data_IF_859583308879
#
_entry.id   IF_859583308879
#
_cell.length_a   1.000
_cell.length_b   1.000
_cell.length_c   1.000
_cell.angle_alpha   90.00
_cell.angle_beta   90.00
_cell.angle_gamma   90.00
#
_symmetry.space_group_name_H-M   'P 1'
#
loop_
_entity.id
_entity.type
_entity.pdbx_description
1 polymer ?
#
# COMPACT_ATOMS: atom_id res chain seq x y z
N UNK A 1 -76.62 58.62 -0.03
CA UNK A 1 -76.36 59.74 -1.23
C UNK A 1 -74.82 59.23 -1.92
N UNK A 2 -74.62 58.05 -2.72
CA UNK A 2 -74.93 58.49 -4.17
C UNK A 2 -73.53 58.91 -4.19
N UNK A 3 -72.78 57.55 -5.28
CA UNK A 3 -72.18 58.23 -6.35
C UNK A 3 -70.54 58.18 -6.26
N UNK A 4 -69.70 57.54 -6.91
CA UNK A 4 -68.89 57.47 -8.27
C UNK A 4 -67.76 58.44 -8.93
N UNK A 5 -66.69 57.95 -8.59
CA UNK A 5 -65.54 58.04 -10.02
C UNK A 5 -65.18 59.30 -10.01
N UNK A 6 -63.61 59.34 -10.56
CA UNK A 6 -62.68 59.75 -11.49
C UNK A 6 -61.60 60.38 -11.22
N UNK A 7 -60.20 60.13 -11.37
CA UNK A 7 -59.31 60.78 -12.02
C UNK A 7 -59.18 62.66 -12.13
N UNK A 8 -57.75 62.42 -11.63
CA UNK A 8 -56.70 63.68 -12.67
C UNK A 8 -55.43 63.56 -11.77
N UNK A 9 -54.12 63.42 -12.06
CA UNK A 9 -52.90 63.71 -13.17
C UNK A 9 -52.11 64.46 -11.95
N UNK A 10 -51.02 63.75 -12.84
CA UNK A 10 -49.86 64.45 -12.85
C UNK A 10 -48.30 63.95 -12.54
N UNK A 11 -47.72 64.02 -13.43
CA UNK A 11 -46.26 64.48 -13.85
C UNK A 11 -44.94 63.95 -12.98
N UNK A 12 -43.96 63.28 -13.70
CA UNK A 12 -42.72 63.23 -13.54
C UNK A 12 -41.75 63.36 -12.42
N UNK A 13 -40.49 62.76 -12.38
CA UNK A 13 -39.09 63.33 -12.11
C UNK A 13 -38.64 61.83 -12.12
N UNK A 14 -37.40 61.80 -12.67
CA UNK A 14 -36.44 60.58 -13.44
C UNK A 14 -35.28 60.14 -12.52
N UNK A 15 -34.95 59.02 -12.04
CA UNK A 15 -33.49 58.70 -11.50
C UNK A 15 -32.93 57.20 -12.33
N UNK A 16 -32.03 57.41 -12.51
CA UNK A 16 -31.15 57.01 -13.38
C UNK A 16 -30.43 55.57 -12.50
N UNK A 17 -30.97 54.32 -13.27
CA UNK A 17 -30.43 53.11 -13.30
C UNK A 17 -28.96 52.35 -13.48
N UNK A 18 -28.05 51.66 -12.55
CA UNK A 18 -26.75 50.99 -12.43
C UNK A 18 -27.19 49.60 -12.94
N UNK A 19 -26.01 49.26 -14.01
CA UNK A 19 -25.38 48.23 -14.29
C UNK A 19 -26.23 46.16 -13.94
N UNK A 20 -25.54 45.84 -14.88
CA UNK A 20 -26.35 44.49 -15.44
C UNK A 20 -25.08 43.48 -14.98
N UNK A 21 -24.12 43.59 -14.32
CA UNK A 21 -22.96 42.66 -14.30
C UNK A 21 -23.27 41.46 -13.02
N UNK A 22 -24.23 41.25 -12.50
CA UNK A 22 -23.85 40.41 -11.16
C UNK A 22 -24.91 39.54 -11.54
N UNK A 23 -26.00 39.13 -12.48
CA UNK A 23 -26.38 37.61 -12.98
C UNK A 23 -25.61 36.62 -14.23
N UNK A 24 -24.36 37.25 -14.49
CA UNK A 24 -23.71 36.52 -15.01
C UNK A 24 -22.51 35.68 -14.43
N UNK A 25 -22.07 36.24 -13.53
CA UNK A 25 -21.33 34.96 -12.69
C UNK A 25 -21.93 33.42 -12.10
N UNK A 26 -22.76 34.05 -11.71
CA UNK A 26 -23.76 32.84 -10.69
C UNK A 26 -23.92 31.83 -11.66
N UNK A 27 -24.64 32.65 -13.30
CA UNK A 27 -24.73 31.61 -13.65
C UNK A 27 -23.61 30.56 -14.65
N UNK A 28 -22.56 31.16 -14.37
CA UNK A 28 -21.76 30.98 -15.04
C UNK A 28 -20.52 30.17 -14.55
N UNK A 29 -20.35 30.05 -12.68
CA UNK A 29 -20.27 28.91 -11.52
C UNK A 29 -21.23 27.89 -11.64
N UNK A 30 -22.53 28.04 -12.00
CA UNK A 30 -23.36 26.74 -12.12
C UNK A 30 -23.28 26.34 -12.84
N UNK A 31 -23.04 26.17 -14.35
CA UNK A 31 -22.97 25.62 -15.28
C UNK A 31 -21.33 24.76 -15.37
N UNK A 32 -20.36 25.46 -14.66
CA UNK A 32 -19.44 24.38 -14.41
C UNK A 32 -19.77 23.38 -13.38
N UNK A 33 -20.18 23.82 -12.21
CA UNK A 33 -20.41 23.05 -11.20
C UNK A 33 -21.33 21.63 -12.00
N UNK A 34 -22.53 22.05 -12.48
CA UNK A 34 -22.98 21.08 -13.46
C UNK A 34 -22.03 20.21 -14.51
N UNK A 35 -21.41 20.58 -15.33
CA UNK A 35 -20.58 19.75 -16.14
C UNK A 35 -19.43 18.69 -14.96
N UNK A 36 -19.22 19.32 -13.84
CA UNK A 36 -18.38 18.67 -13.15
C UNK A 36 -18.69 17.33 -12.63
N UNK A 37 -20.13 17.61 -12.51
CA UNK A 37 -20.80 16.54 -12.15
C UNK A 37 -21.72 15.50 -13.12
N UNK A 38 -21.68 16.08 -14.43
CA UNK A 38 -22.02 14.94 -15.06
C UNK A 38 -20.49 14.57 -15.46
N UNK A 39 -20.03 15.11 -15.64
CA UNK A 39 -18.59 14.27 -16.17
C UNK A 39 -18.20 13.65 -15.13
N UNK A 40 -18.91 13.23 -14.18
CA UNK A 40 -17.93 12.28 -12.49
C UNK A 40 -19.00 11.46 -12.49
N UNK A 41 -20.29 11.40 -12.86
CA UNK A 41 -21.57 10.39 -13.22
C UNK A 41 -21.36 9.61 -14.45
N UNK A 42 -20.12 10.46 -15.59
CA UNK A 42 -20.02 9.70 -16.58
C UNK A 42 -18.76 8.44 -16.44
N UNK A 43 -17.83 9.39 -15.48
CA UNK A 43 -16.82 8.35 -15.13
C UNK A 43 -17.05 6.86 -13.94
N UNK A 44 -17.86 7.86 -13.11
CA UNK A 44 -18.59 6.28 -12.42
C UNK A 44 -19.12 5.21 -12.82
N UNK A 45 -20.22 5.66 -13.75
CA UNK A 45 -20.70 4.97 -15.26
C UNK A 45 -19.86 3.51 -15.85
N UNK A 46 -18.95 4.55 -16.03
CA UNK A 46 -17.77 3.95 -16.91
C UNK A 46 -16.99 2.98 -16.26
N UNK A 47 -16.49 3.23 -14.90
CA UNK A 47 -15.86 2.55 -13.68
C UNK A 47 -17.05 1.17 -13.32
N UNK A 48 -18.37 1.75 -13.17
CA UNK A 48 -19.73 0.30 -13.15
C UNK A 48 -18.88 -0.60 -14.00
N UNK A 49 -18.90 -0.20 -15.62
CA UNK A 49 -18.91 -0.95 -16.48
C UNK A 49 -17.87 -2.05 -16.54
N UNK A 50 -16.60 -1.06 -16.08
CA UNK A 50 -15.22 -1.95 -16.02
C UNK A 50 -15.19 -3.09 -14.60
N UNK A 51 -15.91 -2.42 -13.93
CA UNK A 51 -15.95 -3.69 -12.97
C UNK A 51 -17.14 -5.08 -13.39
N UNK A 52 -18.04 -4.46 -13.73
CA UNK A 52 -18.84 -5.64 -14.61
C UNK A 52 -18.15 -6.49 -15.65
N UNK A 53 -17.63 -5.71 -16.48
CA UNK A 53 -16.99 -6.74 -17.53
C UNK A 53 -15.35 -7.52 -16.43
N UNK A 54 -14.83 -7.07 -15.60
CA UNK A 54 -14.05 -7.79 -15.04
C UNK A 54 -14.41 -8.18 -13.95
N UNK A 55 -15.47 -9.11 -13.05
CA UNK A 55 -16.30 -10.02 -13.04
C UNK A 55 -17.15 -10.83 -14.09
N UNK A 56 -17.05 -10.87 -15.39
CA UNK A 56 -17.50 -11.46 -16.38
C UNK A 56 -15.95 -12.10 -16.49
N UNK A 57 -14.98 -11.24 -16.56
CA UNK A 57 -13.92 -12.06 -17.25
C UNK A 57 -12.93 -13.21 -15.86
N UNK A 58 -13.28 -12.65 -15.01
CA UNK A 58 -12.76 -13.44 -13.79
C UNK A 58 -13.68 -14.77 -13.90
N UNK A 59 -15.06 -14.52 -14.35
CA UNK A 59 -15.95 -16.39 -14.73
C UNK A 59 -15.69 -16.77 -16.30
N UNK A 60 -14.95 -15.98 -16.94
CA UNK A 60 -14.45 -16.48 -18.32
C UNK A 60 -13.09 -17.43 -18.34
N UNK A 61 -12.64 -16.86 -17.22
CA UNK A 61 -10.57 -16.93 -17.12
C UNK A 61 -10.64 -18.25 -16.26
N UNK A 62 -11.95 -18.48 -15.20
CA UNK A 62 -12.17 -19.43 -14.68
C UNK A 62 -12.48 -20.88 -15.58
N UNK A 63 -12.81 -20.30 -16.65
CA UNK A 63 -13.65 -22.01 -17.54
C UNK A 63 -12.63 -22.35 -18.54
N UNK A 64 -11.92 -21.14 -19.03
CA UNK A 64 -10.91 -21.61 -20.07
C UNK A 64 -9.27 -22.03 -19.80
N UNK A 65 -8.89 -22.15 -18.38
CA UNK A 65 -7.84 -22.71 -17.70
C UNK A 65 -7.89 -24.04 -17.95
N UNK A 66 -7.39 -24.74 -18.81
CA UNK A 66 -6.79 -26.20 -19.28
C UNK A 66 -5.04 -25.78 -19.25
N UNK A 67 -4.46 -27.10 -19.39
CA UNK A 67 -3.07 -26.58 -19.47
C UNK A 67 -2.58 -27.04 -20.85
N UNK A 68 -1.63 -25.80 -21.29
CA UNK A 68 -0.34 -26.60 -22.21
C UNK A 68 0.58 -25.80 -21.62
N UNK A 69 1.68 -26.54 -20.55
CA UNK A 69 3.31 -26.77 -20.63
C UNK A 69 3.25 -27.49 -19.36
N UNK A 70 3.53 -28.79 -19.64
CA UNK A 70 4.36 -29.93 -18.67
C UNK A 70 5.69 -29.34 -17.99
N UNK A 71 5.42 -28.37 -17.07
CA UNK A 71 6.67 -28.33 -16.10
C UNK A 71 5.94 -29.56 -14.75
N UNK A 72 6.76 -30.14 -13.88
CA UNK A 72 6.14 -31.31 -13.44
C UNK A 72 5.80 -30.67 -12.11
N UNK A 73 4.77 -30.37 -12.04
CA UNK A 73 3.79 -29.15 -10.30
C UNK A 73 4.17 -30.49 -9.35
N UNK A 74 4.61 -29.78 -8.72
CA UNK A 74 4.75 -30.48 -7.22
C UNK A 74 3.55 -30.98 -6.94
N UNK A 75 3.09 -32.06 -6.40
CA UNK A 75 2.32 -32.42 -5.41
C UNK A 75 1.79 -31.70 -4.40
N UNK A 76 0.62 -30.57 -4.63
CA UNK A 76 -0.02 -29.84 -3.86
C UNK A 76 -0.18 -30.50 -2.56
N UNK A 77 -0.16 -29.65 -1.40
CA UNK A 77 -0.33 -29.78 -0.42
C UNK A 77 -1.88 -30.03 0.22
N UNK A 78 -2.55 -30.64 1.06
CA UNK A 78 -3.73 -30.52 2.14
C UNK A 78 -3.53 -28.80 2.00
N UNK A 79 -4.88 -28.37 2.06
CA UNK A 79 -4.82 -26.40 2.50
C UNK A 79 -4.71 -26.32 4.01
N UNK A 80 -4.99 -27.18 4.61
CA UNK A 80 -4.89 -27.50 6.05
C UNK A 80 -3.59 -27.24 6.39
N UNK A 81 -2.75 -28.30 5.54
CA UNK A 81 -1.38 -28.20 6.35
C UNK A 81 -0.43 -26.89 5.98
N UNK A 82 -0.69 -25.65 5.22
CA UNK A 82 -0.11 -24.73 5.54
C UNK A 82 -0.10 -24.16 7.17
N UNK A 83 -0.98 -24.67 7.59
CA UNK A 83 -1.17 -23.94 9.04
C UNK A 83 -0.15 -24.22 9.97
N UNK A 84 1.00 -23.69 10.26
CA UNK A 84 1.67 -24.42 11.23
C UNK A 84 1.32 -24.84 12.83
N UNK A 85 1.96 -25.42 13.29
CA UNK A 85 1.35 -26.35 14.39
C UNK A 85 1.13 -25.36 15.53
N UNK A 86 1.84 -24.43 15.74
CA UNK A 86 1.42 -23.82 16.71
C UNK A 86 0.26 -22.53 16.41
N UNK A 87 -0.03 -22.48 15.19
CA UNK A 87 -1.35 -22.09 14.75
C UNK A 87 -2.96 -22.52 15.20
N UNK A 88 -2.38 -23.96 14.96
CA UNK A 88 -3.54 -24.30 14.68
C UNK A 88 -4.53 -24.73 15.90
N UNK A 89 -4.50 -23.90 17.02
CA UNK A 89 -5.35 -24.11 18.12
C UNK A 89 -5.96 -22.25 17.77
N UNK A 90 -5.85 -21.91 17.02
CA UNK A 90 -6.21 -20.43 16.62
C UNK A 90 -6.78 -19.82 15.37
N UNK A 91 -6.62 -20.89 14.45
CA UNK A 91 -6.74 -20.67 12.87
C UNK A 91 -7.23 -22.58 12.47
N UNK A 92 -8.17 -22.27 11.55
CA UNK A 92 -8.56 -23.40 11.14
C UNK A 92 -8.54 -22.98 9.06
N UNK A 93 -8.84 -24.28 8.61
CA UNK A 93 -8.81 -23.78 7.29
C UNK A 93 -10.21 -24.04 7.21
N UNK A 94 -11.16 -23.26 6.14
CA UNK A 94 -12.03 -22.84 5.45
C UNK A 94 -12.09 -23.42 4.46
N UNK A 95 -12.65 -22.84 3.40
CA UNK A 95 -13.08 -22.75 2.13
C UNK A 95 -11.89 -22.56 0.80
N UNK A 96 -11.20 -23.15 0.21
CA UNK A 96 -10.18 -23.02 -0.65
C UNK A 96 -8.63 -22.30 -0.20
N UNK A 97 -8.58 -21.31 -0.43
CA UNK A 97 -7.34 -20.42 0.07
C UNK A 97 -7.61 -19.37 1.47
N UNK A 98 -8.91 -19.77 2.01
CA UNK A 98 -9.40 -18.96 2.94
C UNK A 98 -9.35 -19.88 4.32
N UNK A 99 -9.22 -18.89 5.42
CA UNK A 99 -8.54 -19.25 6.64
C UNK A 99 -9.47 -19.14 8.10
N UNK A 100 -9.75 -19.31 9.21
CA UNK A 100 -10.66 -18.70 10.03
C UNK A 100 -10.31 -18.33 11.06
N UNK A 101 -10.33 -17.32 12.17
CA UNK A 101 -9.95 -17.12 13.21
C UNK A 101 -10.94 -16.42 13.40
N UNK A 102 -11.48 -16.36 15.18
CA UNK A 102 -12.58 -15.33 15.98
C UNK A 102 -11.05 -14.57 16.64
N UNK A 103 -10.12 -14.06 16.24
CA UNK A 103 -8.51 -13.46 17.83
C UNK A 103 -8.28 -12.47 16.19
N UNK A 104 -8.28 -11.49 16.80
CA UNK A 104 -7.62 -10.00 16.16
C UNK A 104 -6.61 -9.46 17.15
N UNK A 105 -5.47 -10.80 17.71
CA UNK A 105 -4.42 -10.43 18.17
C UNK A 105 -3.43 -9.95 17.67
N UNK A 106 -2.43 -8.98 17.53
CA UNK A 106 -1.98 -8.70 16.64
C UNK A 106 -0.25 -9.49 16.59
N UNK A 107 -0.36 -9.91 17.77
CA UNK A 107 0.98 -11.11 17.62
C UNK A 107 0.44 -12.55 16.80
N UNK A 108 -0.79 -12.85 16.81
CA UNK A 108 -1.30 -14.19 15.65
C UNK A 108 -1.10 -13.25 14.78
N UNK A 109 -1.40 -11.74 14.10
CA UNK A 109 -1.72 -11.32 13.18
C UNK A 109 0.19 -11.69 12.60
N UNK A 110 0.48 -11.44 13.79
CA UNK A 110 2.28 -11.23 12.76
C UNK A 110 2.78 -12.94 12.44
N UNK A 111 2.63 -13.49 13.00
CA UNK A 111 2.25 -14.98 12.76
C UNK A 111 1.71 -15.66 11.44
N UNK A 112 0.89 -15.05 11.02
CA UNK A 112 0.01 -15.28 10.33
C UNK A 112 0.74 -14.39 8.78
N UNK A 113 1.35 -13.03 8.55
CA UNK A 113 1.68 -12.82 7.60
C UNK A 113 3.46 -13.46 8.36
N UNK A 114 3.94 -13.48 9.39
CA UNK A 114 5.62 -14.19 8.64
C UNK A 114 5.39 -15.73 7.63
N UNK A 115 4.31 -16.35 7.90
CA UNK A 115 3.95 -17.54 7.41
C UNK A 115 3.14 -16.76 5.72
N UNK A 116 3.53 -15.87 5.23
CA UNK A 116 2.27 -15.54 4.18
C UNK A 116 1.01 -15.76 3.88
N UNK A 117 0.35 -15.66 4.94
CA UNK A 117 -1.22 -15.54 5.01
C UNK A 117 -1.28 -13.61 4.88
N UNK A 118 -2.25 -13.51 3.98
CA UNK A 118 -2.85 -11.87 4.12
C UNK A 118 -3.50 -11.90 5.00
N UNK A 119 -3.55 -10.97 6.15
CA UNK A 119 -4.85 -10.71 7.23
C UNK A 119 -5.68 -10.29 6.60
N UNK A 120 -7.27 -10.24 6.35
CA UNK A 120 -7.93 -9.88 5.98
C UNK A 120 -9.25 -10.21 6.98
N UNK A 121 -10.65 -9.76 6.95
CA UNK A 121 -11.53 -9.82 7.92
C UNK A 121 -12.98 -9.48 7.08
N UNK A 122 -14.04 -10.03 7.55
CA UNK A 122 -15.53 -10.20 7.59
C UNK A 122 -16.61 -9.98 8.35
N UNK A 123 -17.41 -9.76 7.81
CA UNK A 123 -18.21 -9.98 9.15
C UNK A 123 -19.62 -10.53 8.45
N UNK A 124 -19.81 -11.48 9.98
CA UNK A 124 -21.07 -12.77 9.51
C UNK A 124 -21.92 -12.27 10.93
N UNK A 125 -23.17 -12.00 10.61
CA UNK A 125 -23.92 -11.71 11.80
C UNK A 125 -23.97 -10.81 12.74
N UNK A 126 -23.66 -9.86 12.68
CA UNK A 126 -22.65 -8.35 13.64
C UNK A 126 -21.65 -8.71 13.76
N UNK A 127 -20.80 -10.51 13.74
CA UNK A 127 -19.87 -10.56 14.10
C UNK A 127 -18.28 -10.21 13.22
N UNK A 128 -17.89 -9.81 13.34
CA UNK A 128 -16.31 -9.83 12.53
C UNK A 128 -15.17 -11.18 13.05
N UNK A 129 -14.89 -11.78 11.37
CA UNK A 129 -13.93 -12.74 11.73
C UNK A 129 -12.76 -12.37 11.07
N UNK A 130 -11.47 -12.96 11.76
CA UNK A 130 -10.29 -12.82 10.57
C UNK A 130 -9.94 -14.11 9.74
N UNK A 131 -10.26 -13.51 8.52
CA UNK A 131 -9.96 -14.65 7.74
C UNK A 131 -9.06 -14.68 6.68
N UNK A 132 -8.02 -15.01 7.22
CA UNK A 132 -6.28 -15.18 6.31
C UNK A 132 -6.43 -15.72 5.45
N UNK A 133 -5.94 -15.17 4.57
CA UNK A 133 -6.00 -15.62 2.92
C UNK A 133 -4.47 -16.02 2.82
N UNK A 134 -4.36 -17.17 2.02
CA UNK A 134 -2.91 -17.70 1.05
C UNK A 134 -3.55 -17.90 0.04
N UNK A 135 -3.37 -17.00 -0.47
CA UNK A 135 -3.61 -17.57 -2.58
C UNK A 135 -2.68 -18.54 -3.19
N UNK A 136 -3.66 -19.06 -3.97
CA UNK A 136 -3.09 -19.97 -5.32
C UNK A 136 -2.19 -19.51 -6.10
N UNK A 137 -2.25 -18.59 -6.43
CA UNK A 137 -1.16 -17.83 -7.61
C UNK A 137 -1.28 -16.46 -6.61
N UNK A 138 0.33 -16.49 -6.23
CA UNK A 138 0.78 -14.44 -5.73
C UNK A 138 1.61 -14.18 -6.51
N UNK A 139 0.66 -12.75 -6.57
CA UNK A 139 1.84 -11.72 -7.41
C UNK A 139 2.29 -11.26 -7.50
N UNK A 140 3.56 -11.16 -7.10
CA UNK A 140 4.84 -10.82 -6.72
C UNK A 140 5.98 -9.72 -7.76
N UNK A 141 6.68 -8.89 -7.15
CA UNK A 141 7.79 -8.35 -8.08
C UNK A 141 8.79 -8.45 -7.38
N UNK A 142 9.97 -9.39 -8.09
CA UNK A 142 11.11 -9.96 -7.83
C UNK A 142 12.52 -8.41 -8.02
N UNK A 143 12.86 -7.47 -6.94
CA UNK A 143 13.84 -6.90 -6.75
C UNK A 143 15.25 -7.28 -7.07
N UNK A 144 15.56 -8.02 -8.10
CA UNK A 144 17.14 -7.87 -8.17
C UNK A 144 17.45 -6.77 -9.28
N UNK A 145 16.86 -5.46 -9.72
CA UNK A 145 17.43 -4.89 -10.58
C UNK A 145 16.51 -3.87 -10.18
N UNK A 146 16.67 -2.66 -11.11
CA UNK A 146 15.61 -1.17 -10.90
C UNK A 146 14.92 -1.50 -11.77
N UNK A 147 13.48 -0.93 -11.15
CA UNK A 147 11.92 -1.07 -12.06
C UNK A 147 12.88 0.30 -13.03
N UNK A 148 11.89 -0.48 -14.38
CA UNK A 148 11.79 0.87 -15.18
C UNK A 148 10.74 1.81 -14.62
N UNK A 149 11.09 2.76 -14.70
CA UNK A 149 10.41 4.23 -14.12
C UNK A 149 9.70 5.15 -15.72
N UNK A 150 8.60 5.38 -15.70
CA UNK A 150 8.18 5.78 -16.75
C UNK A 150 8.09 6.87 -16.98
N UNK A 151 8.26 7.72 -18.11
CA UNK A 151 8.77 9.73 -18.39
C UNK A 151 6.92 10.28 -17.91
N UNK A 152 6.18 9.25 -17.78
CA UNK A 152 4.78 9.91 -17.32
C UNK A 152 4.65 10.27 -15.96
N UNK A 153 5.57 9.19 -14.99
CA UNK A 153 5.60 9.29 -13.42
C UNK A 153 7.36 10.18 -13.41
N UNK A 154 7.85 10.14 -14.07
CA UNK A 154 9.30 10.99 -13.58
C UNK A 154 8.93 13.14 -13.83
N UNK A 155 7.90 12.92 -14.40
CA UNK A 155 7.15 14.69 -14.70
C UNK A 155 6.62 14.80 -13.84
N UNK A 156 5.43 13.95 -12.61
CA UNK A 156 4.81 14.54 -11.68
C UNK A 156 6.16 14.35 -10.52
N UNK A 157 6.90 13.12 -10.34
CA UNK A 157 8.05 12.82 -8.70
C UNK A 157 8.44 14.58 -8.49
N UNK A 158 8.06 15.40 -9.07
CA UNK A 158 8.92 16.79 -8.37
C UNK A 158 7.89 17.68 -7.47
N UNK A 159 6.57 16.95 -7.88
CA UNK A 159 5.44 17.67 -6.96
C UNK A 159 5.00 16.96 -5.87
N UNK A 160 5.55 15.76 -5.81
CA UNK A 160 5.28 15.09 -4.86
C UNK A 160 6.36 14.58 -3.74
N UNK A 161 6.50 13.87 -2.22
CA UNK A 161 6.94 13.61 -1.21
C UNK A 161 6.60 12.28 -1.00
N UNK A 162 7.43 11.33 -0.54
CA UNK A 162 7.32 10.15 0.05
C UNK A 162 7.32 10.23 1.59
N UNK A 163 6.69 9.72 2.27
CA UNK A 163 7.00 9.25 3.96
C UNK A 163 6.83 8.08 4.01
N UNK A 164 7.16 7.61 4.94
CA UNK A 164 7.39 6.43 6.07
C UNK A 164 6.27 6.62 7.63
N UNK A 165 5.25 5.40 7.90
CA UNK A 165 4.64 6.16 9.26
C UNK A 165 4.32 7.68 9.83
N UNK A 166 3.82 8.23 8.73
CA UNK A 166 3.23 9.55 9.09
C UNK A 166 1.77 9.46 9.51
N UNK A 167 0.80 9.05 8.91
CA UNK A 167 -0.46 8.74 8.92
C UNK A 167 -1.21 7.88 9.15
N UNK A 168 -0.82 6.78 9.79
CA UNK A 168 -1.82 6.00 9.73
C UNK A 168 -3.24 5.84 9.59
N UNK A 169 -3.79 6.82 10.07
CA UNK A 169 -5.68 6.84 10.57
C UNK A 169 -5.75 7.70 9.12
N UNK A 170 -5.08 8.92 8.45
CA UNK A 170 -5.01 8.97 7.38
C UNK A 170 -4.87 8.57 6.04
N UNK A 171 -4.35 7.08 6.12
CA UNK A 171 -4.17 6.12 5.14
C UNK A 171 -5.52 5.43 5.38
N UNK A 172 -5.68 4.82 6.18
CA UNK A 172 -6.97 3.61 6.59
C UNK A 172 -8.48 4.89 6.22
N UNK A 173 -8.11 5.74 6.39
CA UNK A 173 -9.83 6.28 6.04
C UNK A 173 -9.60 6.87 4.42
N UNK A 174 -8.56 6.77 3.77
CA UNK A 174 -8.03 6.80 2.55
C UNK A 174 -8.70 5.49 1.89
N UNK A 175 -8.05 4.34 2.42
CA UNK A 175 -8.48 3.10 1.92
C UNK A 175 -9.94 2.93 2.07
N UNK A 176 -10.89 3.93 2.71
CA UNK A 176 -12.13 3.17 3.42
C UNK A 176 -13.21 4.10 2.48
N UNK A 177 -12.70 5.59 1.58
CA UNK A 177 -13.65 6.05 0.87
C UNK A 177 -12.87 5.79 -0.34
N UNK A 178 -11.86 4.67 -0.84
CA UNK A 178 -11.89 4.61 -1.83
C UNK A 178 -12.83 3.08 -2.28
N UNK A 179 -12.35 2.19 -1.29
CA UNK A 179 -12.78 0.94 -1.67
C UNK A 179 -13.74 0.54 -0.57
N UNK A 180 -14.49 1.37 0.11
CA UNK A 180 -15.55 1.19 1.45
C UNK A 180 -14.57 0.54 2.41
N UNK A 181 -15.42 -0.81 3.11
CA UNK A 181 -14.87 -1.10 3.96
C UNK A 181 -15.19 -3.11 3.98
N UNK A 182 -14.63 -3.80 2.51
CA UNK A 182 -14.71 -5.15 2.24
C UNK A 182 -14.07 -6.04 3.28
N UNK A 183 -12.69 -5.75 3.64
CA UNK A 183 -12.16 -6.39 4.37
C UNK A 183 -12.14 -5.42 6.10
N UNK A 184 -11.01 -4.20 5.43
CA UNK A 184 -10.72 -3.70 6.29
C UNK A 184 -11.30 -2.92 7.63
N UNK A 185 -12.21 -4.07 8.52
CA UNK A 185 -13.19 -4.09 9.82
C UNK A 185 -12.57 -3.43 10.91
N UNK A 186 -12.86 -2.56 12.31
CA UNK A 186 -12.64 -2.03 13.07
C UNK A 186 -11.60 -2.90 13.95
N UNK A 187 -11.97 -4.40 14.11
CA UNK A 187 -11.15 -5.07 14.93
C UNK A 187 -9.94 -5.41 14.20
N UNK A 188 -9.81 -5.76 12.91
CA UNK A 188 -8.11 -5.45 11.80
C UNK A 188 -7.36 -4.38 12.36
N UNK A 189 -8.38 -2.79 11.68
CA UNK A 189 -7.91 -1.94 12.08
C UNK A 189 -6.96 -1.69 13.46
N UNK A 190 -7.61 -1.57 14.39
CA UNK A 190 -7.53 -1.77 16.02
C UNK A 190 -5.94 -2.83 15.92
N UNK A 191 -5.92 -3.70 15.33
CA UNK A 191 -4.63 -4.75 15.26
C UNK A 191 -3.44 -4.29 14.44
N UNK A 192 -4.17 -3.78 13.34
CA UNK A 192 -2.64 -3.33 12.72
C UNK A 192 -2.00 -2.28 13.28
N UNK A 193 -3.02 -1.15 14.25
CA UNK A 193 -2.80 0.42 14.82
C UNK A 193 -1.48 -0.13 15.47
N UNK A 194 -2.16 -1.14 16.56
CA UNK A 194 -1.23 -2.19 17.71
C UNK A 194 0.42 -2.12 16.69
N UNK A 195 0.61 -2.54 16.22
CA UNK A 195 1.68 -3.62 15.13
C UNK A 195 2.36 -2.10 14.81
N UNK A 196 1.82 -0.60 13.92
CA UNK A 196 1.86 0.63 13.91
C UNK A 196 2.88 1.23 14.78
N UNK A 197 2.05 1.12 16.12
CA UNK A 197 2.73 1.85 17.11
C UNK A 197 3.83 1.14 17.76
N UNK A 198 4.46 0.55 17.58
CA UNK A 198 5.37 -0.83 17.45
C UNK A 198 6.74 0.04 16.83
N UNK A 199 6.56 0.57 15.47
CA UNK A 199 7.26 1.38 14.90
C UNK A 199 8.79 0.04 14.19
N UNK A 200 9.68 0.70 14.57
CA UNK A 200 10.94 0.02 13.58
C UNK A 200 11.67 -0.48 14.39
N UNK A 201 10.73 -0.82 15.73
CA UNK A 201 11.24 -1.90 16.48
C UNK A 201 10.89 -3.35 15.81
N UNK A 202 9.65 -3.36 15.44
CA UNK A 202 8.60 -4.32 15.14
C UNK A 202 8.29 -5.18 16.49
N UNK A 203 7.44 -6.59 15.93
CA UNK A 203 7.19 -8.06 16.70
C UNK A 203 8.29 -8.64 16.64
N UNK A 204 9.54 -9.15 17.41
CA UNK A 204 9.84 -10.11 17.20
C UNK A 204 9.07 -11.08 17.44
N UNK A 205 8.78 -12.25 16.85
CA UNK A 205 8.48 -13.79 16.79
C UNK A 205 9.55 -14.85 17.16
N UNK A 206 10.46 -14.53 16.43
CA UNK A 206 11.80 -15.66 16.57
C UNK A 206 13.14 -14.64 16.94
N UNK A 207 14.06 -15.35 16.93
CA UNK A 207 15.64 -14.84 17.52
C UNK A 207 15.84 -14.08 16.06
N UNK A 208 16.00 -12.50 16.06
CA UNK A 208 16.27 -11.81 14.91
C UNK A 208 15.31 -11.66 13.53
N UNK A 209 14.30 -12.22 14.05
CA UNK A 209 13.16 -12.29 13.01
C UNK A 209 11.84 -11.64 13.23
N UNK A 210 11.75 -10.27 12.62
CA UNK A 210 10.85 -9.21 13.17
C UNK A 210 9.72 -9.34 12.24
N UNK A 211 8.36 -8.94 12.39
CA UNK A 211 7.63 -8.24 11.25
C UNK A 211 7.34 -6.72 11.69
N UNK A 212 7.28 -5.79 11.01
CA UNK A 212 7.00 -4.63 10.90
C UNK A 212 5.88 -3.72 10.18
N UNK A 213 4.84 -3.24 10.72
CA UNK A 213 3.73 -2.60 9.72
C UNK A 213 4.38 -1.38 9.66
N UNK A 214 3.64 -0.78 8.39
CA UNK A 214 4.23 0.05 7.58
C UNK A 214 2.53 1.17 7.34
N UNK A 215 3.14 2.37 7.09
CA UNK A 215 2.07 3.09 6.20
C UNK A 215 3.05 3.63 5.16
N UNK A 216 2.49 4.07 4.13
CA UNK A 216 3.77 4.55 2.88
C UNK A 216 2.65 5.81 2.86
N UNK A 217 2.90 6.74 2.50
CA UNK A 217 2.45 8.23 2.51
C UNK A 217 2.60 8.75 1.08
N UNK A 218 2.42 9.22 0.17
CA UNK A 218 2.63 10.34 -0.77
C UNK A 218 1.64 11.78 -0.82
N UNK A 219 1.92 12.63 -0.12
CA UNK A 219 2.20 14.53 -0.42
C UNK A 219 2.42 15.21 -1.18
N UNK A 220 1.39 15.81 -1.54
CA UNK A 220 1.79 16.91 -2.59
C UNK A 220 2.79 18.39 -1.93
N UNK A 221 3.45 18.81 -2.52
CA UNK A 221 4.54 19.45 -1.78
C UNK A 221 3.90 21.00 -1.09
N UNK A 222 3.05 21.41 -2.52
CA UNK A 222 2.53 22.79 -2.49
C UNK A 222 1.44 22.91 -1.76
N UNK A 223 0.68 21.94 -1.49
CA UNK A 223 -0.70 21.82 -0.80
C UNK A 223 -0.55 21.15 0.50
N UNK A 224 0.49 20.28 1.24
CA UNK A 224 1.19 19.20 1.71
C UNK A 224 -0.30 18.02 2.12
N UNK A 225 -1.40 18.03 0.92
CA UNK A 225 -2.40 17.46 1.13
C UNK A 225 -1.54 15.59 1.24
N UNK A 226 -2.44 14.61 1.58
CA UNK A 226 -2.69 12.92 1.88
C UNK A 226 -3.22 12.92 0.12
N UNK A 227 -1.90 12.52 -1.01
CA UNK A 227 -2.78 12.90 -1.95
C UNK A 227 -2.84 10.79 -2.78
N UNK A 228 -1.75 10.06 -1.94
CA UNK A 228 -2.09 8.61 -2.00
C UNK A 228 -1.69 7.68 -0.91
N UNK A 229 -1.46 6.93 -0.61
CA UNK A 229 -0.98 5.69 0.66
C UNK A 229 -1.12 4.22 0.70
N UNK A 230 -0.58 3.40 1.20
CA UNK A 230 -0.83 2.31 1.26
C UNK A 230 -0.86 1.99 2.90
N UNK A 231 -0.73 0.81 3.43
CA UNK A 231 -0.81 -0.31 4.56
C UNK A 231 -0.04 -1.40 3.98
N UNK A 232 1.27 -1.57 4.56
CA UNK A 232 1.74 -2.72 4.05
C UNK A 232 2.69 -3.26 5.39
N UNK A 233 3.30 -4.62 4.87
CA UNK A 233 4.34 -4.72 6.54
C UNK A 233 5.80 -5.25 6.17
N UNK A 234 6.71 -5.81 6.60
CA UNK A 234 7.97 -6.11 6.13
C UNK A 234 8.33 -7.37 6.99
N UNK A 235 8.14 -8.44 6.17
CA UNK A 235 8.59 -9.75 6.92
C UNK A 235 10.59 -10.67 6.61
N UNK A 236 11.38 -9.90 7.06
CA UNK A 236 13.14 -9.77 6.83
C UNK A 236 13.09 -8.99 4.97
N UNK A 237 13.45 -9.38 4.25
CA UNK A 237 13.85 -9.16 3.02
C UNK A 237 12.68 -8.75 2.53
N UNK A 238 11.56 -9.08 2.86
CA UNK A 238 9.88 -9.13 1.82
C UNK A 238 9.26 -7.64 2.61
N UNK A 239 8.63 -6.97 1.25
CA UNK A 239 7.62 -5.99 1.58
C UNK A 239 6.38 -6.60 1.02
N UNK A 240 5.39 -6.46 1.87
CA UNK A 240 3.79 -7.10 1.69
C UNK A 240 3.25 -6.11 1.39
N UNK A 241 2.31 -5.53 0.87
CA UNK A 241 1.14 -4.48 0.08
C UNK A 241 -0.03 -5.12 0.53
N UNK A 242 -0.54 -4.29 1.44
CA UNK A 242 -2.30 -4.81 1.86
C UNK A 242 -3.24 -4.35 0.92
N UNK A 243 -3.48 -2.99 1.09
CA UNK A 243 -4.53 -1.89 0.39
C UNK A 243 -3.48 -0.76 0.50
N UNK A 244 -4.12 -0.17 -0.76
CA UNK A 244 -3.72 1.48 -0.82
C UNK A 244 -4.63 2.20 -1.60
N UNK A 245 -4.77 3.79 -1.20
CA UNK A 245 -5.82 4.69 -1.84
C UNK A 245 -5.25 5.36 -2.69
N UNK A 246 -5.67 6.44 -3.67
CA UNK A 246 -5.18 7.32 -4.75
C UNK A 246 -6.35 8.20 -4.69
N UNK A 247 -5.71 9.33 -4.00
CA UNK A 247 -6.76 11.11 -4.21
C UNK A 247 -6.62 11.60 -5.67
N UNK A 248 -5.69 11.36 -6.00
CA UNK A 248 -5.32 12.59 -7.31
C UNK A 248 -4.70 11.49 -8.35
N UNK A 249 -5.18 12.40 -9.40
CA UNK A 249 -4.92 11.60 -10.80
C UNK A 249 -2.99 11.15 -10.84
N UNK A 250 -2.53 9.34 -11.08
CA UNK A 250 -1.35 8.98 -11.27
C UNK A 250 -0.55 9.43 -9.92
N UNK A 251 -1.32 9.75 -9.17
CA UNK A 251 -0.65 9.79 -7.73
C UNK A 251 -0.51 8.34 -7.20
N UNK A 252 -1.08 7.36 -7.45
CA UNK A 252 -1.20 5.86 -7.00
C UNK A 252 -0.14 5.28 -7.83
N UNK A 253 0.28 5.37 -9.06
CA UNK A 253 1.01 5.28 -10.00
C UNK A 253 2.65 5.45 -9.46
N UNK A 254 2.63 7.08 -8.82
CA UNK A 254 3.94 7.26 -8.39
C UNK A 254 4.53 7.00 -7.15
N UNK A 255 3.67 6.38 -6.86
CA UNK A 255 3.20 5.50 -5.51
C UNK A 255 4.12 4.26 -5.15
N UNK A 256 3.26 3.43 -6.23
CA UNK A 256 4.13 2.20 -6.47
C UNK A 256 5.67 2.32 -7.07
N UNK A 257 5.98 3.18 -8.25
CA UNK A 257 7.72 3.23 -8.56
C UNK A 257 8.27 3.89 -7.60
N UNK A 258 7.60 4.90 -6.54
CA UNK A 258 8.75 5.47 -5.39
C UNK A 258 9.25 4.73 -4.53
N UNK A 259 8.08 3.73 -4.03
CA UNK A 259 8.01 2.20 -3.32
C UNK A 259 9.15 1.32 -3.53
N UNK A 260 8.46 0.83 -5.14
CA UNK A 260 9.35 -0.06 -5.40
C UNK A 260 11.15 0.15 -5.45
N UNK A 261 11.44 1.50 -6.04
CA UNK A 261 12.42 2.26 -5.99
C UNK A 261 13.02 2.15 -4.96
N UNK A 262 12.51 2.35 -3.37
CA UNK A 262 12.71 2.63 -2.06
C UNK A 262 12.85 1.25 -1.80
N UNK A 263 12.44 0.42 -1.56
CA UNK A 263 12.96 -1.40 -1.81
C UNK A 263 13.48 -1.72 -2.43
N UNK A 264 13.83 -1.55 -3.20
CA UNK A 264 15.39 -1.59 -3.91
C UNK A 264 16.52 -0.99 -3.31
N UNK A 265 16.21 -0.14 -2.93
CA UNK A 265 17.30 0.91 -2.26
C UNK A 265 17.68 0.11 -1.49
N UNK A 266 16.89 -0.26 -0.37
CA UNK A 266 16.66 -1.04 0.98
C UNK A 266 17.21 -2.16 1.16
N UNK A 267 17.49 -3.02 -0.23
CA UNK A 267 17.88 -3.88 -0.38
C UNK A 267 16.69 -5.24 -0.09
N UNK A 268 15.38 -5.13 0.12
CA UNK A 268 14.51 -6.10 -0.02
C UNK A 268 14.88 -6.36 -1.68
N UNK A 269 14.23 -8.21 -1.71
CA UNK A 269 14.63 -8.89 -2.73
C UNK A 269 12.92 -9.51 -3.43
N UNK A 270 12.13 -9.15 -2.81
CA UNK A 270 10.58 -9.25 -3.25
C UNK A 270 9.83 -8.38 -2.72
N UNK A 271 8.41 -8.13 -3.75
CA UNK A 271 7.50 -6.90 -3.29
C UNK A 271 6.28 -7.81 -3.46
N UNK A 272 5.57 -8.76 -2.24
CA UNK A 272 4.33 -9.22 -2.40
C UNK A 272 3.13 -8.67 -2.96
N UNK A 273 2.67 -8.69 -3.73
CA UNK A 273 1.68 -7.48 -3.71
C UNK A 273 0.16 -8.11 -3.56
N UNK A 274 -0.13 -9.59 -3.24
CA UNK A 274 -1.46 -10.51 -3.59
C UNK A 274 -2.00 -11.14 -4.50
N UNK A 275 -3.24 -10.14 -4.56
CA UNK A 275 -3.79 -10.63 -6.38
C UNK A 275 -2.79 -10.13 -7.26
N UNK A 276 -2.87 -10.92 -8.57
CA UNK A 276 -2.54 -10.35 -9.98
C UNK A 276 -3.56 -9.47 -10.53
N UNK A 277 -3.29 -7.93 -10.76
CA UNK A 277 -4.09 -7.40 -11.46
C UNK A 277 -3.27 -6.79 -12.38
N UNK A 278 -3.58 -6.08 -13.93
CA UNK A 278 -3.16 -5.34 -14.94
C UNK A 278 -1.87 -4.50 -14.90
N UNK A 279 -1.92 -3.30 -13.86
CA UNK A 279 -1.59 -2.56 -13.76
C UNK A 279 0.20 -2.93 -12.67
N UNK A 280 -0.10 -3.97 -12.19
CA UNK A 280 0.75 -4.86 -11.42
C UNK A 280 1.81 -5.72 -12.09
N UNK A 281 1.06 -6.43 -13.06
CA UNK A 281 1.72 -6.79 -14.84
C UNK A 281 2.16 -5.88 -14.89
N UNK A 282 1.99 -4.35 -15.28
CA UNK A 282 2.70 -3.43 -15.95
C UNK A 282 4.24 -3.13 -15.83
N UNK A 283 4.14 -3.33 -14.11
CA UNK A 283 4.88 -2.64 -12.99
C UNK A 283 6.56 -4.22 -13.51
N UNK A 284 6.23 -5.02 -14.03
CA UNK A 284 6.80 -6.10 -14.16
C UNK A 284 6.82 -7.33 -13.04
N UNK A 285 5.59 -6.95 -12.36
CA UNK A 285 5.44 -8.53 -11.80
C UNK A 285 5.18 -10.02 -12.23
N UNK A 286 5.41 -10.63 -11.57
CA UNK A 286 4.64 -12.22 -12.16
C UNK A 286 3.98 -13.32 -10.97
N UNK A 287 3.12 -13.60 -11.43
CA UNK A 287 2.51 -14.70 -10.79
C UNK A 287 3.62 -16.08 -10.41
N UNK A 288 3.42 -16.10 -9.00
CA UNK A 288 3.77 -17.51 -8.50
C UNK A 288 3.11 -18.40 -8.21
N UNK A 289 3.26 -20.07 -8.18
CA UNK A 289 2.52 -21.12 -7.37
C UNK A 289 2.84 -20.88 -6.18
N UNK A 290 1.64 -21.40 -5.48
CA UNK A 290 1.52 -20.70 -3.70
C UNK A 290 2.83 -21.56 -3.07
N UNK A 291 3.39 -22.71 -3.12
CA UNK A 291 4.72 -23.23 -2.92
C UNK A 291 5.75 -22.85 -2.82
N UNK A 292 5.89 -22.32 -4.46
CA UNK A 292 6.75 -21.32 -4.78
C UNK A 292 7.09 -19.79 -4.34
N UNK A 293 5.97 -19.02 -4.25
CA UNK A 293 6.09 -17.69 -3.20
C UNK A 293 6.13 -18.40 -2.02
N UNK A 294 5.84 -19.33 -0.94
CA UNK A 294 6.05 -19.62 0.30
C UNK A 294 7.83 -20.02 -0.17
N UNK A 295 8.60 -20.73 -0.46
CA UNK A 295 9.99 -21.47 -0.59
C UNK A 295 10.10 -19.91 -0.48
N UNK A 296 10.44 -19.19 -1.99
CA UNK A 296 10.80 -17.41 -1.71
C UNK A 296 10.82 -16.80 -0.21
N UNK A 297 9.50 -16.64 0.39
CA UNK A 297 8.85 -16.32 1.82
C UNK A 297 10.20 -16.70 2.16
N UNK A 298 9.89 -18.18 2.68
CA UNK A 298 10.81 -18.89 3.42
C UNK A 298 12.71 -18.24 3.55
N UNK A 299 13.11 -18.22 2.51
CA UNK A 299 14.16 -17.66 2.31
C UNK A 299 14.88 -16.42 3.00
N UNK A 300 13.44 -15.31 2.36
CA UNK A 300 13.88 -13.90 2.82
C UNK A 300 13.29 -13.67 4.13
N UNK A 301 12.28 -14.46 4.49
CA UNK A 301 12.07 -13.78 5.94
C UNK A 301 12.87 -14.17 6.99
N UNK A 302 14.13 -14.77 6.61
CA UNK A 302 14.93 -14.99 8.05
C UNK A 302 16.10 -13.94 8.03
N UNK A 303 16.38 -12.60 7.15
CA UNK A 303 17.15 -11.98 6.86
C UNK A 303 16.27 -10.78 7.18
N UNK A 304 16.70 -9.80 8.50
CA UNK A 304 16.01 -8.72 9.20
C UNK A 304 16.22 -7.85 8.21
N UNK A 305 15.67 -6.86 7.65
CA UNK A 305 15.78 -5.41 6.69
C UNK A 305 14.99 -4.27 7.45
N UNK A 306 15.30 -3.51 7.44
CA UNK A 306 14.83 -2.53 8.42
C UNK A 306 14.48 -1.37 6.97
N UNK A 307 13.26 -0.88 6.56
CA UNK A 307 12.93 -0.01 5.55
C UNK A 307 12.92 1.50 6.06
N UNK A 308 13.97 1.72 5.16
CA UNK A 308 14.13 3.71 5.64
C UNK A 308 13.79 4.61 4.48
N UNK A 309 13.98 5.75 4.79
CA UNK A 309 14.36 6.59 3.92
C UNK A 309 15.49 7.00 3.91
N UNK A 310 16.43 6.64 2.82
CA UNK A 310 17.99 7.20 2.87
C UNK A 310 17.92 8.71 3.22
N UNK A 311 19.51 8.89 4.25
CA UNK A 311 19.80 10.65 4.56
C UNK A 311 18.58 11.42 5.47
N UNK A 312 17.29 10.93 5.92
CA UNK A 312 16.77 10.74 6.94
C UNK A 312 16.95 9.68 8.55
N UNK A 313 17.60 10.31 9.28
CA UNK A 313 17.88 9.99 10.63
C UNK A 313 16.61 9.38 11.20
N UNK A 314 16.61 8.30 12.02
CA UNK A 314 15.46 7.65 12.84
C UNK A 314 14.98 8.66 13.94
N UNK A 315 16.16 9.30 14.46
CA UNK A 315 16.14 10.49 15.86
C UNK A 315 15.92 11.47 16.05
N UNK A 316 15.49 11.88 14.70
CA UNK A 316 15.71 13.64 14.67
C UNK A 316 13.22 13.85 14.81
N UNK A 317 13.23 13.80 16.22
CA UNK A 317 12.19 14.53 16.83
C UNK A 317 12.20 15.86 16.77
N UNK A 318 11.63 16.60 15.88
CA UNK A 318 11.70 17.92 15.05
C UNK A 318 10.54 18.25 14.43
N UNK A 319 9.08 19.18 14.87
CA UNK A 319 7.97 19.52 14.92
C UNK A 319 8.48 20.23 13.47
N UNK A 320 8.46 20.03 11.98
CA UNK A 320 8.12 20.49 10.84
C UNK A 320 7.18 19.72 9.61
N UNK A 321 6.70 19.97 8.86
CA UNK A 321 6.31 19.51 7.71
C UNK A 321 7.19 18.05 7.16
N UNK A 322 5.86 17.22 7.31
CA UNK A 322 5.81 15.87 6.68
C UNK A 322 7.19 15.68 6.33
N UNK A 323 8.20 14.72 7.56
CA UNK A 323 9.47 14.07 7.11
C UNK A 323 9.26 13.16 6.49
N UNK A 324 9.83 13.22 5.21
CA UNK A 324 9.23 12.60 4.09
C UNK A 324 10.51 12.61 2.65
N UNK A 325 10.74 12.37 1.88
CA UNK A 325 11.74 12.53 0.45
C UNK A 325 10.81 12.56 -0.66
N UNK A 326 11.69 13.77 -1.71
CA UNK A 326 11.04 14.56 -2.38
C UNK A 326 11.42 13.08 -3.59
N UNK A 327 10.05 12.96 -4.35
CA UNK A 327 10.11 11.83 -5.30
C UNK A 327 11.32 11.66 -6.59
N UNK A 328 11.50 12.82 -7.32
CA UNK A 328 11.96 13.07 -8.48
C UNK A 328 13.60 12.30 -7.17
N UNK A 329 13.96 13.30 -6.13
CA UNK A 329 15.36 13.06 -5.66
C UNK A 329 15.26 11.36 -5.30
N UNK A 330 14.80 10.37 -4.87
CA UNK A 330 14.57 9.45 -4.70
C UNK A 330 15.01 8.71 -6.40
N UNK A 331 14.77 9.05 -6.77
CA UNK A 331 14.37 8.17 -8.67
C UNK A 331 15.73 8.69 -9.19
N UNK A 332 16.72 9.50 -8.51
CA UNK A 332 18.26 9.76 -8.74
C UNK A 332 19.04 9.15 -7.85
N UNK A 333 18.77 8.32 -6.88
CA UNK A 333 19.24 7.75 -6.18
C UNK A 333 19.94 6.36 -6.73
N UNK A 334 21.20 6.11 -6.46
CA UNK A 334 21.66 4.74 -6.92
C UNK A 334 21.69 3.75 -5.32
N UNK A 335 21.50 2.43 -5.61
CA UNK A 335 21.94 1.68 -4.20
C UNK A 335 23.37 1.58 -4.25
N UNK A 336 23.92 1.51 -3.29
CA UNK A 336 25.32 1.90 -2.68
C UNK A 336 25.70 0.08 -3.07
N UNK A 337 26.40 -0.28 -3.57
CA UNK A 337 26.98 -1.74 -3.03
C UNK A 337 26.85 -2.36 -1.58
N UNK A 338 26.44 -3.39 -1.50
CA UNK A 338 26.64 -3.98 0.04
C UNK A 338 28.03 -4.24 0.46
N UNK A 339 28.35 -2.63 1.60
CA UNK A 339 29.87 -2.64 1.73
C UNK A 339 29.83 -4.23 2.32
N UNK A 340 31.52 -4.76 1.76
CA UNK A 340 31.66 -6.29 2.35
C UNK A 340 32.12 -6.02 3.76
N UNK A 341 31.38 -6.99 4.48
CA UNK A 341 32.12 -7.08 5.91
C UNK A 341 33.38 -6.70 6.03
N UNK A 342 33.53 -5.73 7.09
CA UNK A 342 35.40 -5.30 7.01
C UNK A 342 35.46 -7.00 7.37
N UNK A 343 36.64 -6.96 6.56
CA UNK A 343 37.65 -8.42 6.71
C UNK A 343 37.93 -8.42 8.43
N UNK A 344 37.99 -9.63 8.54
CA UNK A 344 38.74 -10.55 10.11
C UNK A 344 40.27 -9.73 9.94
N UNK A 345 40.57 -9.10 10.81
CA UNK A 345 41.83 -8.77 10.78
C UNK A 345 42.59 -9.94 11.63
N UNK A 346 43.72 -10.51 10.44
CA UNK A 346 44.43 -11.31 10.92
C UNK A 346 45.58 -11.20 11.94
N UNK A 347 45.16 -11.62 13.05
CA UNK A 347 45.79 -11.30 14.80
C UNK A 347 46.75 -13.20 14.19
N UNK A 348 48.40 -12.48 13.52
CA UNK A 348 49.27 -13.35 13.85
C UNK A 348 50.70 -12.64 13.89
N UNK A 349 50.44 -11.97 14.76
CA UNK A 349 51.84 -11.51 15.32
C UNK A 349 52.12 -11.92 16.79
N UNK A 350 52.66 -12.70 17.53
CA UNK A 350 53.45 -13.14 18.42
C UNK A 350 53.71 -14.60 17.81
N UNK A 351 55.12 -14.80 17.92
CA UNK A 351 55.83 -15.95 18.41
C UNK A 351 57.74 -15.42 18.01
N UNK A 352 58.07 -14.54 18.49
CA UNK A 352 59.22 -14.78 18.59
C UNK A 352 59.40 -13.95 20.72
N UNK A 353 59.73 -15.09 21.45
CA UNK A 353 59.92 -14.44 22.36
C UNK A 353 61.58 -16.00 22.76
N UNK A 354 62.44 -15.52 22.84
CA UNK A 354 63.95 -16.42 22.77
C UNK A 354 63.71 -17.24 24.39
N UNK A 355 63.94 -18.09 23.78
CA UNK A 355 64.51 -18.88 25.05
C UNK A 355 66.10 -19.17 24.91
N UNK A 356 67.14 -18.72 25.94
CA UNK A 356 68.45 -18.61 26.15
C UNK A 356 68.40 -18.05 28.00
N UNK A 357 68.74 -19.62 28.42
CA UNK A 357 69.18 -19.92 29.82
C UNK A 357 68.51 -20.56 30.98
N UNK A 358 69.31 -20.93 31.06
CA UNK A 358 69.22 -22.07 32.67
C UNK A 358 68.66 -23.79 31.94
N UNK A 359 69.52 -24.39 31.97
CA UNK A 359 69.68 -26.13 32.06
C UNK A 359 70.51 -26.68 31.24
#
# INVERSE_FOLDING_TARGET
MTTTQAATAADATAAASPSTKKNSTDKRARAVAAAQEEEVEEEEEEEEEEEEEEEEEEEEEEEECSPTAEMTKKPRKPDAAYIPVHLQDYVFHSLEDFYVSRHFDPVLLCHLMYEGFLPIASEYQDQCFLLPKLHRQRCVLLLDSTQHIPKSVKKRASKYKLSLNQAFDGVVDGCHEQHGIPWLYPPIVESFKRLFDVGAQGVELYADRKVRFWTVEVYDVETNKLCAGELGYTTGKVYTSLTGFSRASGAGTLQLHALGKLLYLNGFEMWDLGMSMPYKMSLGAEDLDRDDFLDYLHRWRKHDQLLHIPGLNSDSDTGSATTGIHVKALFEMKRSDPEKPLGSETSSQRSSIERSSFG
#
